data_IF_647382209652
#
_entry.id   IF_647382209652
#
_cell.length_a   1.000
_cell.length_b   1.000
_cell.length_c   1.000
_cell.angle_alpha   90.00
_cell.angle_beta   90.00
_cell.angle_gamma   90.00
#
_symmetry.space_group_name_H-M   'P 1'
#
loop_
_entity.id
_entity.type
_entity.pdbx_description
1 polymer ?
#
# COMPACT_ATOMS: atom_id res chain seq x y z
N UNK A 1 19.46 24.88 -60.67
CA UNK A 1 19.19 23.33 -60.67
C UNK A 1 19.91 22.83 -59.38
N UNK A 2 18.83 22.36 -58.31
CA UNK A 2 19.53 21.96 -57.52
C UNK A 2 20.22 20.24 -57.18
N UNK A 3 21.63 20.68 -56.79
CA UNK A 3 22.43 18.88 -56.92
C UNK A 3 21.80 17.80 -55.49
N UNK A 4 20.93 17.40 -55.81
CA UNK A 4 20.25 15.98 -55.00
C UNK A 4 21.46 15.03 -54.49
N UNK A 5 21.77 15.20 -53.09
CA UNK A 5 23.35 14.18 -52.57
C UNK A 5 23.18 13.55 -52.84
N UNK A 6 23.16 12.05 -53.50
CA UNK A 6 22.80 10.95 -53.26
C UNK A 6 24.22 10.10 -52.42
N UNK A 7 24.15 10.62 -51.49
CA UNK A 7 25.09 9.71 -50.80
C UNK A 7 24.26 9.00 -49.44
N UNK A 8 24.10 7.09 -50.53
CA UNK A 8 23.66 6.62 -49.78
C UNK A 8 24.15 5.93 -48.05
N UNK A 9 23.50 5.19 -47.68
CA UNK A 9 23.78 4.88 -46.19
C UNK A 9 24.88 3.54 -46.70
N UNK A 10 26.10 3.20 -45.77
CA UNK A 10 26.44 2.40 -45.99
C UNK A 10 26.54 1.30 -44.77
N UNK A 11 27.39 -0.08 -45.53
CA UNK A 11 26.80 -1.16 -44.60
C UNK A 11 27.13 -1.00 -43.47
N UNK A 12 28.66 -0.27 -42.99
CA UNK A 12 29.21 0.24 -41.88
C UNK A 12 28.26 0.75 -41.17
N UNK A 13 27.65 2.25 -41.55
CA UNK A 13 26.70 3.26 -40.56
C UNK A 13 25.55 2.52 -40.90
N UNK A 14 24.44 1.41 -41.10
CA UNK A 14 23.49 0.62 -41.20
C UNK A 14 23.98 -0.24 -39.82
N UNK A 15 25.12 -0.80 -39.88
CA UNK A 15 25.76 -1.87 -39.12
C UNK A 15 25.83 -1.43 -37.19
N UNK A 16 26.30 0.02 -37.34
CA UNK A 16 26.65 1.13 -36.25
C UNK A 16 25.26 0.91 -35.53
N UNK A 17 24.26 1.67 -36.51
CA UNK A 17 22.80 1.89 -35.94
C UNK A 17 22.03 1.12 -35.81
N UNK A 18 22.34 0.08 -35.95
CA UNK A 18 21.44 -1.13 -35.43
C UNK A 18 21.75 -1.69 -33.79
N UNK A 19 23.67 -1.68 -34.31
CA UNK A 19 23.93 -1.56 -32.64
C UNK A 19 23.50 -0.42 -31.59
N UNK A 20 23.35 0.85 -31.84
CA UNK A 20 23.06 1.66 -31.31
C UNK A 20 21.58 1.71 -30.89
N UNK A 21 20.70 1.50 -31.88
CA UNK A 21 19.38 0.97 -31.12
C UNK A 21 19.35 -0.16 -30.51
N UNK A 22 19.94 -1.33 -30.58
CA UNK A 22 20.25 -2.45 -29.63
C UNK A 22 19.94 -2.18 -28.49
N UNK A 23 21.29 -1.31 -28.27
CA UNK A 23 21.57 -0.52 -26.85
C UNK A 23 20.62 0.14 -25.81
N UNK A 24 19.64 1.20 -26.95
CA UNK A 24 18.69 1.60 -26.59
C UNK A 24 18.09 0.92 -25.82
N UNK A 25 17.03 -0.10 -26.96
CA UNK A 25 16.00 -1.14 -26.55
C UNK A 25 16.00 -1.92 -25.41
N UNK A 26 17.59 -2.55 -25.08
CA UNK A 26 17.89 -3.24 -23.97
C UNK A 26 17.87 -2.10 -22.52
N UNK A 27 18.12 -0.94 -22.86
CA UNK A 27 17.99 0.15 -21.67
C UNK A 27 16.77 0.07 -21.33
N UNK A 28 15.69 0.07 -22.34
CA UNK A 28 14.33 -0.07 -22.27
C UNK A 28 13.80 -1.37 -20.99
N UNK A 29 14.34 -2.05 -21.33
CA UNK A 29 14.03 -3.85 -21.18
C UNK A 29 14.06 -3.49 -19.65
N UNK A 30 15.01 -2.57 -18.86
CA UNK A 30 15.28 -2.72 -17.40
C UNK A 30 14.45 -2.02 -16.81
N UNK A 31 13.36 -0.92 -17.70
CA UNK A 31 12.32 -0.44 -16.71
C UNK A 31 10.87 -1.34 -16.06
N UNK A 32 10.55 -2.13 -17.02
CA UNK A 32 9.28 -3.16 -16.76
C UNK A 32 9.60 -4.09 -15.67
N UNK A 33 10.74 -4.10 -15.09
CA UNK A 33 10.94 -5.02 -13.74
C UNK A 33 10.87 -3.99 -12.30
N UNK A 34 10.70 -2.70 -12.85
CA UNK A 34 10.81 -2.03 -11.92
C UNK A 34 9.35 -1.13 -11.46
N UNK A 35 8.77 -1.06 -13.01
CA UNK A 35 6.95 -0.77 -13.23
C UNK A 35 5.75 -2.21 -12.55
N UNK A 36 6.47 -2.96 -13.00
CA UNK A 36 6.17 -4.82 -11.76
C UNK A 36 5.76 -4.65 -10.58
N UNK A 37 6.89 -4.12 -9.66
CA UNK A 37 7.00 -3.93 -8.15
C UNK A 37 6.38 -2.53 -7.89
N UNK A 38 6.55 -1.33 -8.52
CA UNK A 38 6.08 -0.40 -8.38
C UNK A 38 4.11 -1.12 -8.02
N UNK A 39 3.76 -1.36 -9.12
CA UNK A 39 2.23 -2.16 -9.35
C UNK A 39 2.22 -2.94 -8.40
N UNK A 40 2.64 -3.72 -7.62
CA UNK A 40 2.05 -4.48 -6.62
C UNK A 40 2.37 -4.08 -5.71
N UNK A 41 2.91 -3.00 -5.36
CA UNK A 41 3.25 -2.12 -4.01
C UNK A 41 1.49 -1.36 -3.98
N UNK A 42 1.11 -0.66 -5.36
CA UNK A 42 0.06 -0.26 -5.07
C UNK A 42 -1.26 -1.10 -5.20
N UNK A 43 -1.17 -1.89 -5.57
CA UNK A 43 -2.02 -3.24 -5.08
C UNK A 43 -2.26 -3.57 -3.89
N UNK A 44 -1.11 -3.96 -3.23
CA UNK A 44 -1.03 -4.25 -1.68
C UNK A 44 -1.28 -3.46 -0.49
N UNK A 45 -1.10 -1.86 -1.04
CA UNK A 45 -2.06 -0.90 -0.42
C UNK A 45 -3.39 -0.84 -0.58
N UNK A 46 -3.72 -0.84 -1.70
CA UNK A 46 -5.04 -0.91 -2.04
C UNK A 46 -5.88 -1.59 -1.04
N UNK A 47 -5.25 -3.09 -1.17
CA UNK A 47 -5.61 -4.47 -0.09
C UNK A 47 -5.96 -3.96 1.08
N UNK A 48 -4.54 -3.51 1.45
CA UNK A 48 -4.57 -3.14 3.18
C UNK A 48 -5.36 -1.82 3.32
N UNK A 49 -6.00 -0.74 2.61
CA UNK A 49 -6.80 0.14 2.60
C UNK A 49 -8.33 -0.63 2.96
N UNK A 50 -8.56 -1.74 2.31
CA UNK A 50 -10.06 -2.31 2.25
C UNK A 50 -9.97 -3.41 3.52
N UNK A 51 -8.88 -4.04 3.57
CA UNK A 51 -8.87 -5.02 4.85
C UNK A 51 -9.01 -3.46 6.72
N UNK A 52 -8.08 -2.80 6.28
CA UNK A 52 -8.32 -1.56 7.57
C UNK A 52 -9.89 -1.19 7.34
N UNK A 53 -10.37 -0.89 6.71
CA UNK A 53 -11.87 -0.35 6.67
C UNK A 53 -12.81 -1.13 7.01
N UNK A 54 -12.56 -2.41 6.50
CA UNK A 54 -13.44 -4.16 6.63
C UNK A 54 -13.47 -4.07 8.34
N UNK A 55 -11.91 -3.98 8.87
CA UNK A 55 -11.74 -4.30 10.54
C UNK A 55 -12.32 -2.77 10.88
N UNK A 56 -12.85 -1.47 10.22
CA UNK A 56 -13.44 -0.89 11.45
C UNK A 56 -14.93 -0.88 10.77
N UNK A 57 -15.23 -1.43 9.93
CA UNK A 57 -16.57 -1.45 9.57
C UNK A 57 -17.17 -2.66 10.96
N UNK A 58 -16.45 -4.09 11.44
CA UNK A 58 -16.67 -5.04 12.49
C UNK A 58 -16.69 -4.09 13.66
N UNK A 59 -15.87 -3.03 13.88
CA UNK A 59 -16.05 -2.42 15.18
C UNK A 59 -17.73 -1.34 15.10
N UNK A 60 -17.99 -0.91 14.05
CA UNK A 60 -19.00 0.47 13.68
C UNK A 60 -20.51 -1.33 14.11
N UNK A 61 -19.96 -2.34 13.86
CA UNK A 61 -21.08 -3.19 14.55
C UNK A 61 -21.03 -2.87 16.03
N UNK A 62 -20.34 -3.32 16.80
CA UNK A 62 -20.20 -3.46 18.08
C UNK A 62 -20.78 -1.59 18.32
N UNK A 63 -21.98 -1.80 19.36
CA UNK A 63 -22.02 -0.74 20.02
C UNK A 63 -21.35 -0.04 21.03
N UNK A 64 -20.81 1.15 21.11
CA UNK A 64 -20.64 2.22 22.22
C UNK A 64 -19.92 1.56 23.50
N UNK A 65 -21.13 0.82 24.25
CA UNK A 65 -20.37 0.41 25.70
C UNK A 65 -19.92 -0.93 25.40
N UNK A 66 -19.75 -1.60 24.06
CA UNK A 66 -18.83 -3.02 24.10
C UNK A 66 -17.86 -2.60 23.74
N UNK A 67 -17.15 -1.43 23.22
CA UNK A 67 -15.79 -0.99 22.51
C UNK A 67 -15.05 -1.10 24.02
N UNK A 68 -13.98 -2.13 24.28
CA UNK A 68 -13.03 -1.72 25.63
C UNK A 68 -11.82 -0.77 24.89
N UNK A 69 -11.52 -0.07 25.75
CA UNK A 69 -10.45 0.97 25.73
C UNK A 69 -9.13 -0.01 25.81
N UNK A 70 -8.14 0.21 25.02
CA UNK A 70 -6.58 -0.33 24.74
C UNK A 70 -6.79 -0.94 23.41
N UNK A 71 -5.53 -2.11 23.68
CA UNK A 71 -5.37 -2.75 22.15
C UNK A 71 -6.67 -4.06 22.10
N UNK A 72 -7.80 -3.60 21.32
CA UNK A 72 -8.81 -5.15 20.95
C UNK A 72 -7.80 -6.06 20.57
N UNK A 73 -7.16 -5.72 19.16
CA UNK A 73 -6.27 -6.76 18.63
C UNK A 73 -4.93 -6.08 18.49
N UNK A 74 -4.03 -7.12 19.16
CA UNK A 74 -2.72 -6.98 19.21
C UNK A 74 -2.06 -7.11 17.34
N UNK A 75 -0.94 -6.61 17.14
CA UNK A 75 -0.66 -6.57 16.00
C UNK A 75 -0.34 -8.12 15.48
N UNK A 76 -1.37 -8.78 14.90
CA UNK A 76 -1.48 -10.61 14.41
C UNK A 76 -1.41 -10.58 12.99
N UNK A 77 -1.03 -11.65 12.31
CA UNK A 77 -1.64 -12.32 11.08
C UNK A 77 -3.13 -12.17 11.08
N UNK A 78 -3.73 -11.94 9.51
CA UNK A 78 -5.00 -12.27 9.67
C UNK A 78 -4.98 -13.33 9.17
N UNK A 79 -4.71 -14.26 8.71
CA UNK A 79 -4.66 -15.63 7.77
C UNK A 79 -3.46 -16.47 8.55
N UNK A 80 -3.76 -17.72 9.00
CA UNK A 80 -2.48 -18.89 9.50
C UNK A 80 -2.49 -19.96 8.17
N UNK A 81 -3.04 -19.81 7.15
CA UNK A 81 -2.80 -20.47 5.91
C UNK A 81 -1.65 -19.67 5.04
N UNK A 82 -0.80 -19.81 4.87
CA UNK A 82 0.28 -19.75 3.63
C UNK A 82 -0.41 -19.77 2.29
N UNK A 83 -1.07 -20.35 2.21
CA UNK A 83 -2.13 -20.00 0.63
C UNK A 83 -3.52 -18.98 0.32
N UNK A 84 -3.56 -18.56 1.78
CA UNK A 84 -4.51 -17.08 1.56
C UNK A 84 -3.51 -15.98 0.75
N UNK A 85 -4.63 -15.14 0.64
CA UNK A 85 -4.09 -13.98 0.04
C UNK A 85 -3.73 -12.79 1.01
N UNK A 86 -4.31 -13.05 2.28
CA UNK A 86 -3.85 -12.22 3.91
C UNK A 86 -3.18 -12.67 4.35
N UNK A 87 -2.54 -14.01 4.35
CA UNK A 87 -1.48 -14.27 5.06
C UNK A 87 -0.12 -13.45 5.31
N UNK A 88 0.06 -12.39 4.52
CA UNK A 88 1.25 -11.56 4.41
C UNK A 88 0.88 -10.09 5.21
N UNK A 89 -0.34 -10.15 5.65
CA UNK A 89 -1.23 -8.80 6.05
C UNK A 89 -1.25 -9.50 7.68
N UNK A 90 -0.81 -8.08 8.45
CA UNK A 90 -1.23 -8.11 9.57
C UNK A 90 -2.24 -6.89 10.61
N UNK A 91 -2.91 -7.52 11.20
CA UNK A 91 -3.47 -6.09 11.68
C UNK A 91 -3.69 -5.79 13.22
N UNK A 92 -3.34 -4.53 13.53
CA UNK A 92 -3.75 -3.75 15.19
C UNK A 92 -5.01 -3.33 15.23
N UNK A 93 -5.94 -3.35 16.18
CA UNK A 93 -7.04 -2.53 16.69
C UNK A 93 -7.10 -1.79 17.97
N UNK A 94 -6.66 -0.73 17.66
CA UNK A 94 -6.89 0.63 18.86
C UNK A 94 -7.84 1.11 19.09
N UNK A 95 -8.27 1.57 20.20
CA UNK A 95 -9.47 2.48 20.88
C UNK A 95 -8.95 2.87 22.25
N UNK A 96 -9.42 4.25 21.96
CA UNK A 96 -8.83 5.26 22.85
C UNK A 96 -9.96 6.06 23.23
N UNK A 97 -10.46 6.67 24.48
CA UNK A 97 -11.25 7.75 24.82
C UNK A 97 -10.73 9.13 24.57
N UNK A 98 -11.49 9.84 23.64
CA UNK A 98 -10.95 11.28 23.67
C UNK A 98 -11.68 12.13 23.66
N UNK A 99 -11.12 13.36 23.98
CA UNK A 99 -12.14 15.05 24.18
C UNK A 99 -12.15 15.64 23.25
N UNK A 100 -12.98 16.78 23.53
CA UNK A 100 -13.57 17.98 22.19
C UNK A 100 -12.61 18.07 21.25
N UNK A 101 -11.26 18.37 22.19
CA UNK A 101 -9.74 18.16 20.86
C UNK A 101 -9.42 17.26 20.36
N UNK A 102 -9.96 16.14 20.33
CA UNK A 102 -9.38 14.87 20.08
C UNK A 102 -8.38 14.52 20.73
N UNK A 103 -7.91 14.79 21.76
CA UNK A 103 -6.90 14.39 22.34
C UNK A 103 -7.39 12.83 23.38
N UNK A 104 -5.80 12.17 23.73
CA UNK A 104 -6.39 11.10 24.48
C UNK A 104 -6.77 10.88 25.72
N UNK A 105 -7.87 10.61 26.41
CA UNK A 105 -9.04 11.18 27.69
C UNK A 105 -8.13 9.52 28.02
N UNK A 106 -8.18 9.11 29.64
CA UNK A 106 -8.22 8.18 30.43
C UNK A 106 -9.35 8.07 31.30
N UNK A 107 -10.52 8.93 31.09
CA UNK A 107 -12.39 9.41 31.48
C UNK A 107 -12.89 9.11 29.80
N UNK A 108 -14.18 8.45 30.42
CA UNK A 108 -14.93 8.22 29.24
C UNK A 108 -15.73 9.49 28.89
N UNK A 109 -15.56 10.25 27.98
CA UNK A 109 -16.26 11.73 27.44
C UNK A 109 -17.13 11.67 26.54
N UNK A 110 -18.00 10.00 26.12
CA UNK A 110 -18.46 9.82 25.14
C UNK A 110 -18.23 10.08 23.89
N UNK A 111 -16.98 9.93 23.89
CA UNK A 111 -16.06 9.62 22.44
C UNK A 111 -15.45 8.58 22.67
N UNK A 112 -15.11 8.02 21.62
CA UNK A 112 -13.71 6.87 21.05
C UNK A 112 -13.33 6.76 20.12
N UNK A 113 -11.87 6.76 19.80
CA UNK A 113 -11.46 6.87 19.09
C UNK A 113 -10.83 5.40 18.57
N UNK A 114 -11.36 4.99 17.01
CA UNK A 114 -11.17 3.69 16.60
C UNK A 114 -10.02 3.60 15.77
N UNK A 115 -8.89 3.18 15.99
CA UNK A 115 -7.50 3.31 14.84
C UNK A 115 -7.49 1.75 14.61
N UNK A 116 -7.36 1.63 13.51
CA UNK A 116 -7.35 0.29 12.69
C UNK A 116 -6.27 -0.12 11.95
N UNK A 117 -4.70 -0.59 11.99
CA UNK A 117 -3.45 -0.30 11.27
C UNK A 117 -3.29 -1.97 10.98
N UNK A 118 -3.15 -1.73 9.43
CA UNK A 118 -2.93 -2.56 8.76
C UNK A 118 -1.45 -2.59 8.23
N UNK A 119 -0.56 -3.83 8.80
CA UNK A 119 0.86 -3.77 8.33
C UNK A 119 1.07 -5.02 6.95
N UNK A 120 1.78 -4.87 6.41
CA UNK A 120 2.70 -5.70 5.22
C UNK A 120 3.54 -5.54 5.00
N UNK A 121 4.90 -6.55 4.55
CA UNK A 121 5.91 -6.67 3.66
C UNK A 121 6.37 -6.55 2.33
N UNK A 122 6.53 -5.23 2.02
CA UNK A 122 7.11 -4.69 0.43
C UNK A 122 8.17 -5.45 0.30
N UNK A 123 7.77 -6.61 -0.66
CA UNK A 123 8.70 -7.36 -1.30
C UNK A 123 10.19 -6.41 -2.18
N UNK A 124 9.24 -5.34 -2.82
CA UNK A 124 10.10 -4.71 -3.58
C UNK A 124 10.46 -3.61 -2.80
N UNK A 125 10.10 -3.12 -2.13
CA UNK A 125 11.30 -1.82 -1.01
C UNK A 125 12.08 -2.73 0.23
N UNK A 126 11.97 -3.94 0.27
CA UNK A 126 12.13 -4.99 1.22
C UNK A 126 11.93 -3.56 2.64
N UNK A 127 10.81 -3.49 2.87
CA UNK A 127 10.24 -2.54 3.84
C UNK A 127 9.16 -2.73 3.90
N UNK A 128 8.86 -2.66 5.69
CA UNK A 128 7.34 -3.16 6.24
C UNK A 128 6.59 -1.66 5.94
N UNK A 129 5.59 -1.75 5.00
CA UNK A 129 4.43 -0.74 4.94
C UNK A 129 3.34 -0.97 6.23
N UNK A 130 2.82 0.40 6.45
CA UNK A 130 1.37 0.28 7.20
C UNK A 130 0.71 1.42 6.50
N UNK A 131 -0.61 1.04 7.05
CA UNK A 131 -2.07 1.92 6.18
C UNK A 131 -2.68 2.09 7.72
N UNK A 132 -3.23 3.36 8.17
CA UNK A 132 -3.90 3.58 9.17
C UNK A 132 -5.51 3.92 8.54
N UNK A 133 -6.71 3.35 9.21
CA UNK A 133 -7.85 4.06 9.00
C UNK A 133 -8.33 4.46 10.30
N UNK A 134 -8.70 5.54 10.63
CA UNK A 134 -9.05 6.58 12.03
C UNK A 134 -10.49 6.48 12.00
N UNK A 135 -11.41 6.21 12.98
CA UNK A 135 -13.01 6.74 13.23
C UNK A 135 -13.63 7.14 14.41
N UNK A 136 -14.18 7.79 14.48
CA UNK A 136 -14.31 8.11 16.13
C UNK A 136 -16.32 7.38 16.03
N UNK A 137 -16.73 7.11 17.34
CA UNK A 137 -17.74 7.03 17.65
C UNK A 137 -18.30 7.38 19.16
N UNK A 138 -19.17 7.68 19.34
CA UNK A 138 -20.03 8.55 20.53
C UNK A 138 -21.07 7.57 20.60
N UNK A 139 -21.19 8.22 21.82
CA UNK A 139 -22.39 7.04 23.17
C UNK A 139 -23.32 7.83 22.53
N UNK A 140 -24.76 7.15 22.44
CA UNK A 140 -25.73 7.10 21.72
C UNK A 140 -26.32 7.88 23.15
#
# INVERSE_FOLDING_TARGET
MLKLNNKGITLLEAMITILVIMIGILSLAKIFPIAFKIDKTSEQATVAANLAQSGLENLFYLDYDNLTVGTMEVKNRLSNDPSDQFYNYQREILVEYVDETLQTSITDTGLKKLTVNIYWYNQALKIEKNTQVISLISKK
#
